data_IF_724636937580
#
_entry.id   IF_724636937580
#
_cell.length_a   1.000
_cell.length_b   1.000
_cell.length_c   1.000
_cell.angle_alpha   90.00
_cell.angle_beta   90.00
_cell.angle_gamma   90.00
#
_symmetry.space_group_name_H-M   'P 1'
#
loop_
_entity.id
_entity.type
_entity.pdbx_description
1 polymer ?
#
# COMPACT_ATOMS: atom_id res chain seq x y z
N UNK A 1 5.07 -17.54 -6.18
CA UNK A 1 4.84 -16.86 -7.53
C UNK A 1 5.50 -15.39 -7.47
N UNK A 2 6.28 -15.62 -8.94
CA UNK A 2 7.08 -13.71 -8.60
C UNK A 2 6.08 -13.50 -9.69
N UNK A 3 5.61 -11.96 -9.27
CA UNK A 3 5.01 -10.93 -10.55
C UNK A 3 5.74 -10.23 -11.03
N UNK A 4 6.05 -10.69 -12.49
CA UNK A 4 6.84 -9.25 -13.65
C UNK A 4 6.57 -8.24 -13.41
N UNK A 5 7.10 -7.28 -13.70
CA UNK A 5 6.65 -6.10 -14.08
C UNK A 5 5.23 -5.77 -15.13
N UNK A 6 5.32 -6.29 -16.01
CA UNK A 6 4.14 -6.56 -17.40
C UNK A 6 3.29 -7.05 -16.49
N UNK A 7 3.03 -8.55 -16.00
CA UNK A 7 2.06 -8.78 -15.19
C UNK A 7 1.25 -7.85 -14.17
N UNK A 8 2.52 -7.18 -13.22
CA UNK A 8 2.04 -6.40 -12.67
C UNK A 8 1.03 -5.33 -13.30
N UNK A 9 1.53 -4.39 -13.85
CA UNK A 9 0.86 -3.53 -15.44
C UNK A 9 -0.62 -3.99 -16.00
N UNK A 10 -0.63 -5.44 -16.05
CA UNK A 10 -1.74 -5.93 -16.24
C UNK A 10 -2.46 -5.79 -15.10
N UNK A 11 -2.50 -6.04 -13.75
CA UNK A 11 -2.87 -6.34 -12.83
C UNK A 11 -3.60 -5.06 -12.16
N UNK A 12 -2.37 -4.06 -12.03
CA UNK A 12 -3.15 -2.48 -11.83
C UNK A 12 -3.89 -1.74 -12.50
N UNK A 13 -3.98 -2.31 -13.73
CA UNK A 13 -5.37 -1.73 -15.21
C UNK A 13 -6.42 -2.81 -14.82
N UNK A 14 -6.47 -4.03 -14.24
CA UNK A 14 -7.40 -4.67 -13.66
C UNK A 14 -8.23 -3.89 -12.31
N UNK A 15 -7.45 -3.99 -11.76
CA UNK A 15 -7.45 -3.25 -9.98
C UNK A 15 -8.88 -2.03 -10.33
N UNK A 16 -8.19 -1.26 -11.26
CA UNK A 16 -8.88 0.17 -11.62
C UNK A 16 -10.07 -0.01 -11.92
N UNK A 17 -10.87 -0.74 -13.10
CA UNK A 17 -11.45 -1.27 -13.23
C UNK A 17 -12.40 -1.34 -12.05
N UNK A 18 -12.54 -2.34 -10.97
CA UNK A 18 -13.01 -2.97 -10.07
C UNK A 18 -12.80 -1.08 -8.71
N UNK A 19 -11.73 -0.53 -8.74
CA UNK A 19 -11.90 0.65 -7.98
C UNK A 19 -12.75 1.57 -8.13
N UNK A 20 -13.15 2.11 -9.63
CA UNK A 20 -13.89 2.72 -10.77
C UNK A 20 -15.19 2.31 -10.29
N UNK A 21 -15.85 1.19 -9.94
CA UNK A 21 -17.13 0.54 -9.82
C UNK A 21 -17.24 1.01 -8.23
N UNK A 22 -16.06 0.81 -7.38
CA UNK A 22 -16.46 1.03 -5.70
C UNK A 22 -16.34 2.61 -5.35
N UNK A 23 -15.96 3.04 -6.50
CA UNK A 23 -15.60 4.65 -6.28
C UNK A 23 -14.96 4.84 -4.84
N UNK A 24 -14.06 3.95 -4.39
CA UNK A 24 -12.71 4.11 -3.41
C UNK A 24 -11.22 4.91 -3.57
N UNK A 25 -11.18 5.84 -4.45
CA UNK A 25 -10.22 6.21 -4.75
C UNK A 25 -9.26 5.90 -5.22
N UNK A 26 -8.92 4.91 -5.27
CA UNK A 26 -7.54 4.16 -6.38
C UNK A 26 -7.78 4.99 -7.71
N UNK A 27 -5.97 5.44 -8.12
CA UNK A 27 -5.87 5.88 -9.19
C UNK A 27 -4.33 5.16 -9.62
N UNK A 28 -4.21 4.93 -11.11
CA UNK A 28 -2.75 4.68 -11.50
C UNK A 28 -2.02 6.12 -12.20
N UNK A 29 -1.00 6.59 -11.38
CA UNK A 29 0.09 7.30 -11.69
C UNK A 29 1.35 6.76 -12.25
N UNK A 30 2.02 7.76 -12.99
CA UNK A 30 3.28 7.38 -13.76
C UNK A 30 4.42 8.33 -13.30
N UNK A 31 5.90 8.13 -13.13
CA UNK A 31 6.98 8.96 -12.95
C UNK A 31 8.15 8.36 -13.62
N UNK A 32 8.50 9.19 -14.47
CA UNK A 32 9.82 8.23 -14.55
C UNK A 32 9.20 7.18 -15.74
N UNK A 33 8.23 6.92 -16.26
CA UNK A 33 8.23 5.80 -16.98
C UNK A 33 7.45 4.62 -16.08
N UNK A 34 7.66 4.75 -14.70
CA UNK A 34 7.05 3.53 -13.60
C UNK A 34 5.59 3.91 -13.14
N UNK A 35 5.05 2.74 -13.59
CA UNK A 35 3.27 2.89 -13.77
C UNK A 35 3.08 2.43 -12.10
N UNK A 36 2.90 2.82 -11.03
CA UNK A 36 2.15 2.39 -10.01
C UNK A 36 0.52 2.80 -9.64
N UNK A 37 -0.09 2.32 -8.24
CA UNK A 37 -0.87 2.72 -7.92
C UNK A 37 -0.93 3.65 -6.89
N UNK A 38 -2.19 4.76 -6.72
CA UNK A 38 -2.18 5.58 -5.65
C UNK A 38 -3.52 5.94 -5.43
N UNK A 39 -3.56 6.11 -3.70
CA UNK A 39 -4.68 6.51 -2.99
C UNK A 39 -3.92 7.59 -2.33
N UNK A 40 -5.25 8.50 -2.02
CA UNK A 40 -5.10 9.63 -1.14
C UNK A 40 -6.45 9.55 -0.60
N UNK A 41 -6.10 9.70 0.83
CA UNK A 41 -7.85 9.54 2.03
C UNK A 41 -7.37 10.49 3.01
N UNK A 42 -8.48 11.33 3.86
CA UNK A 42 -8.55 11.84 4.77
C UNK A 42 -9.51 11.31 5.78
N UNK A 43 -8.51 10.77 7.10
CA UNK A 43 -8.61 10.04 8.38
C UNK A 43 -9.73 11.26 9.22
N UNK A 44 -10.54 10.87 9.75
CA UNK A 44 -10.95 12.06 10.74
C UNK A 44 -11.46 11.56 12.13
N UNK A 45 -10.72 12.15 13.17
CA UNK A 45 -10.70 11.22 14.36
C UNK A 45 -10.88 12.88 15.30
N UNK A 46 -11.41 12.78 16.44
CA UNK A 46 -11.77 13.67 17.26
C UNK A 46 -11.63 15.08 17.13
N UNK A 47 -12.28 15.47 15.80
CA UNK A 47 -12.22 16.96 15.25
C UNK A 47 -10.82 17.03 14.50
N UNK A 48 -9.97 16.50 14.84
CA UNK A 48 -8.44 15.95 13.74
C UNK A 48 -8.69 15.42 12.43
N UNK A 49 -8.01 15.54 11.56
CA UNK A 49 -8.09 15.31 10.04
C UNK A 49 -6.80 15.05 9.77
N UNK A 50 -6.76 13.89 9.24
CA UNK A 50 -5.30 13.36 8.88
C UNK A 50 -5.20 12.69 7.59
N UNK A 51 -4.23 13.32 6.46
CA UNK A 51 -4.23 13.03 4.99
C UNK A 51 -3.49 11.42 4.97
N UNK A 52 -4.01 10.42 4.69
CA UNK A 52 -2.71 9.11 4.55
C UNK A 52 -3.03 8.96 2.68
N UNK A 53 -1.18 9.01 2.48
CA UNK A 53 -0.92 8.37 0.88
C UNK A 53 -0.63 7.43 0.76
N UNK A 54 -1.30 6.54 -0.17
CA UNK A 54 -0.73 5.39 -0.24
C UNK A 54 -0.52 5.02 -1.75
N UNK A 55 0.69 4.55 -1.93
CA UNK A 55 1.29 3.85 -3.46
C UNK A 55 1.40 2.79 -3.07
N UNK A 56 1.19 1.79 -4.44
CA UNK A 56 1.43 0.48 -4.65
C UNK A 56 2.54 0.39 -5.68
N UNK A 57 3.51 0.02 -5.84
CA UNK A 57 4.78 -0.23 -6.65
C UNK A 57 5.76 -1.17 -6.51
N UNK A 58 5.47 -1.75 -8.27
CA UNK A 58 6.46 -3.32 -8.01
C UNK A 58 7.81 -2.98 -7.80
N UNK A 59 8.43 -4.09 -6.75
CA UNK A 59 9.72 -4.10 -6.60
C UNK A 59 10.69 -5.13 -7.12
N UNK A 60 10.97 -4.89 -8.10
CA UNK A 60 11.76 -5.23 -9.29
C UNK A 60 12.94 -6.55 -8.83
N UNK A 61 13.62 -6.61 -7.63
CA UNK A 61 14.52 -7.56 -7.36
C UNK A 61 13.80 -8.31 -6.04
N UNK A 62 12.68 -8.25 -5.76
CA UNK A 62 11.99 -9.30 -4.86
C UNK A 62 10.91 -9.55 -5.90
N UNK A 63 10.31 -9.14 -7.18
CA UNK A 63 9.15 -9.57 -8.50
C UNK A 63 7.91 -9.50 -7.50
N UNK A 64 7.60 -8.53 -6.51
CA UNK A 64 6.20 -8.62 -5.91
C UNK A 64 6.04 -7.12 -5.48
N UNK A 65 4.55 -6.84 -5.31
CA UNK A 65 4.10 -5.52 -5.05
C UNK A 65 4.61 -4.88 -3.42
N UNK A 66 4.65 -3.95 -3.53
CA UNK A 66 5.23 -3.28 -2.38
C UNK A 66 3.56 -1.97 -1.53
N UNK A 67 3.74 -1.68 -0.67
CA UNK A 67 2.95 -0.92 -0.43
C UNK A 67 3.89 0.42 0.55
N UNK A 68 3.58 1.50 0.07
CA UNK A 68 4.38 2.60 0.60
C UNK A 68 3.16 3.64 1.27
N UNK A 69 2.94 3.93 2.38
CA UNK A 69 2.07 4.94 2.50
C UNK A 69 3.22 5.90 3.52
N UNK A 70 2.09 7.10 3.74
CA UNK A 70 2.44 8.12 4.88
C UNK A 70 1.04 8.60 5.11
N UNK A 71 1.59 9.67 6.41
CA UNK A 71 0.28 10.31 7.20
C UNK A 71 0.55 11.68 7.51
N UNK A 72 0.46 12.66 7.21
CA UNK A 72 0.01 13.74 7.02
C UNK A 72 -1.03 14.84 7.96
N UNK A 73 -0.46 15.30 8.54
CA UNK A 73 -1.30 16.25 9.91
C UNK A 73 -1.86 17.76 8.92
N UNK A 74 -3.23 17.88 9.42
CA UNK A 74 -3.61 19.00 8.42
C UNK A 74 -2.85 20.57 8.20
N UNK A 75 -1.58 20.45 9.25
CA UNK A 75 -0.28 21.68 9.25
C UNK A 75 0.95 20.72 8.08
N UNK A 76 0.97 20.14 7.56
CA UNK A 76 1.32 19.42 6.68
C UNK A 76 2.77 18.52 7.08
N UNK A 77 2.53 18.01 8.41
CA UNK A 77 3.56 17.33 8.82
C UNK A 77 3.48 16.17 9.14
N UNK A 78 4.61 15.25 8.18
CA UNK A 78 4.20 13.97 8.21
C UNK A 78 4.73 13.67 9.58
N UNK A 79 3.55 12.09 10.39
CA UNK A 79 3.38 11.52 11.66
C UNK A 79 4.44 10.59 11.41
N UNK A 80 5.27 10.19 12.71
CA UNK A 80 5.90 9.59 12.72
C UNK A 80 5.56 7.99 12.82
N UNK A 81 6.19 6.54 13.10
CA UNK A 81 5.31 5.07 13.06
C UNK A 81 4.37 5.15 14.20
N UNK A 82 5.06 5.94 15.48
CA UNK A 82 4.25 5.89 16.76
C UNK A 82 2.69 6.72 16.76
N UNK A 83 3.03 7.68 15.81
CA UNK A 83 2.02 8.73 15.93
C UNK A 83 1.10 8.10 15.22
N UNK A 84 1.92 7.53 14.38
CA UNK A 84 0.43 6.73 13.24
C UNK A 84 -0.39 5.50 14.07
N UNK A 85 0.24 4.92 14.69
CA UNK A 85 -0.23 3.73 15.54
C UNK A 85 -1.73 4.46 16.67
N UNK A 86 -1.24 5.95 17.09
CA UNK A 86 -2.12 5.88 18.18
C UNK A 86 -3.68 6.45 16.98
N UNK A 87 -3.35 6.65 15.64
CA UNK A 87 -4.63 6.66 15.05
C UNK A 87 -5.23 5.28 14.85
N UNK A 88 -4.67 4.40 14.76
CA UNK A 88 -5.74 3.02 14.21
C UNK A 88 -5.99 2.50 15.48
N UNK A 89 -7.32 2.14 15.00
CA UNK A 89 -8.15 0.96 16.19
C UNK A 89 -7.80 -0.15 16.92
N UNK A 90 -7.61 -0.15 18.37
CA UNK A 90 -6.96 -0.64 19.12
C UNK A 90 -7.32 -2.63 18.71
N UNK A 91 -7.66 -3.06 17.70
CA UNK A 91 -7.98 -3.80 17.39
C UNK A 91 -7.39 -4.38 16.41
N UNK A 92 -6.48 -3.13 15.59
CA UNK A 92 -5.70 -3.19 14.21
C UNK A 92 -4.18 -3.84 14.97
N UNK A 93 -3.89 -3.12 16.09
CA UNK A 93 -2.75 -2.92 16.83
C UNK A 93 -2.43 -4.43 17.45
N UNK A 94 -1.85 -5.39 16.16
CA UNK A 94 -0.99 -6.46 16.56
C UNK A 94 0.00 -6.31 16.23
N UNK A 95 1.05 -6.96 17.30
CA UNK A 95 2.99 -6.38 17.92
C UNK A 95 3.55 -6.97 16.79
N UNK A 96 2.54 -8.08 15.72
CA UNK A 96 3.46 -8.50 14.34
C UNK A 96 3.23 -7.71 12.64
N UNK A 97 2.80 -7.08 13.01
CA UNK A 97 2.25 -6.53 11.57
C UNK A 97 2.80 -5.33 11.42
N UNK A 98 3.58 -4.54 12.49
CA UNK A 98 4.33 -3.48 12.26
C UNK A 98 5.65 -3.40 12.76
N UNK A 99 6.16 -4.89 12.87
CA UNK A 99 7.42 -4.90 12.42
C UNK A 99 8.19 -5.08 11.66
N UNK A 100 6.69 -5.63 10.75
CA UNK A 100 7.24 -5.45 9.36
C UNK A 100 7.19 -4.03 8.66
N UNK A 101 6.87 -3.17 9.05
CA UNK A 101 7.41 -1.46 8.52
C UNK A 101 8.63 -0.94 9.09
N UNK A 102 8.99 -0.21 7.74
CA UNK A 102 10.31 0.19 7.86
C UNK A 102 10.14 1.69 7.04
N UNK A 103 10.85 2.52 7.96
CA UNK A 103 11.16 4.05 7.53
C UNK A 103 12.10 4.15 6.35
N UNK A 104 11.74 4.12 5.31
CA UNK A 104 12.57 4.72 3.76
C UNK A 104 11.97 5.75 3.19
N UNK A 105 13.06 6.40 1.91
CA UNK A 105 12.29 7.51 0.73
C UNK A 105 12.13 6.63 0.03
N UNK A 106 10.78 7.43 -0.50
CA UNK A 106 9.69 6.76 -1.38
C UNK A 106 10.70 6.72 -2.79
N UNK A 107 10.82 5.60 -3.23
CA UNK A 107 11.92 5.28 -4.94
C UNK A 107 11.56 6.07 -6.23
N UNK A 108 9.85 6.89 -5.77
CA UNK A 108 9.76 7.69 -7.05
C UNK A 108 9.48 8.99 -7.01
N UNK A 109 9.68 9.45 -5.27
CA UNK A 109 9.25 11.02 -4.81
C UNK A 109 10.30 11.26 -3.89
N UNK A 110 11.58 10.60 -3.80
CA UNK A 110 12.58 11.15 -2.54
C UNK A 110 11.80 12.02 -1.39
N UNK A 111 10.99 11.05 -1.08
CA UNK A 111 10.41 11.89 0.52
C UNK A 111 9.98 10.50 1.51
N UNK A 112 10.65 10.98 2.61
CA UNK A 112 10.15 9.90 3.52
C UNK A 112 8.49 9.01 3.82
N UNK A 113 8.81 8.11 3.41
CA UNK A 113 7.28 6.96 3.20
C UNK A 113 7.95 5.77 4.12
N UNK A 114 6.73 5.21 4.95
CA UNK A 114 6.67 3.68 5.41
C UNK A 114 6.46 2.96 4.28
N UNK A 115 6.79 1.84 4.62
CA UNK A 115 6.21 0.55 3.43
C UNK A 115 6.58 -0.94 4.07
N UNK A 116 5.28 -2.11 3.72
CA UNK A 116 5.38 -3.11 4.14
C UNK A 116 7.08 -3.96 3.48
N UNK A 117 7.35 -4.69 4.49
CA UNK A 117 9.00 -5.38 4.06
C UNK A 117 8.45 -6.39 2.81
N UNK A 118 9.05 -6.78 2.37
CA UNK A 118 8.26 -7.55 0.89
C UNK A 118 9.08 -9.21 1.43
N UNK A 119 9.50 -9.33 2.19
CA UNK A 119 9.75 -10.77 2.75
C UNK A 119 8.59 -11.73 2.75
N UNK A 120 7.51 -11.33 3.42
CA UNK A 120 6.18 -11.94 3.88
C UNK A 120 5.04 -12.18 2.71
N UNK A 121 5.59 -11.28 1.58
CA UNK A 121 4.43 -10.97 0.58
C UNK A 121 4.11 -12.46 -0.23
N UNK A 122 5.58 -12.71 -0.78
CA UNK A 122 5.61 -14.12 -1.42
C UNK A 122 4.94 -15.63 -0.67
N UNK A 123 5.19 -15.57 0.80
CA UNK A 123 4.35 -16.26 1.71
C UNK A 123 2.59 -16.01 2.33
N UNK A 124 2.65 -15.07 1.99
CA UNK A 124 1.45 -14.49 1.54
C UNK A 124 0.54 -14.79 0.95
N UNK A 125 0.79 -14.58 0.06
CA UNK A 125 0.54 -14.92 -1.82
C UNK A 125 0.13 -16.65 -1.95
N UNK A 126 0.97 -17.24 -1.86
CA UNK A 126 1.09 -18.35 -1.67
C UNK A 126 0.35 -19.25 -0.84
N UNK A 127 0.09 -18.92 0.07
CA UNK A 127 -0.97 -19.72 1.67
C UNK A 127 -2.47 -19.19 0.54
N UNK A 128 -2.36 -18.35 0.31
CA UNK A 128 -3.85 -17.85 -0.19
C UNK A 128 -4.82 -19.26 -1.02
N UNK A 129 -4.35 -19.66 -1.20
CA UNK A 129 -5.29 -21.03 -1.90
C UNK A 129 -6.03 -20.49 -3.56
N UNK A 130 -5.87 -19.29 -3.64
CA UNK A 130 -7.00 -18.81 -4.74
C UNK A 130 -6.10 -19.16 -6.22
N UNK A 131 -6.49 -18.74 -7.56
CA UNK A 131 -5.85 -18.77 -8.66
C UNK A 131 -5.64 -17.07 -8.97
N UNK A 132 -4.75 -16.26 -8.20
CA UNK A 132 -4.37 -14.93 -8.15
C UNK A 132 -4.05 -14.56 -9.32
N UNK A 133 -4.20 -15.58 -10.41
CA UNK A 133 -3.18 -14.59 -11.84
C UNK A 133 -3.46 -13.87 -12.52
N UNK A 134 -5.40 -13.43 -12.15
CA UNK A 134 -6.10 -12.48 -12.69
C UNK A 134 -6.52 -10.87 -11.40
N UNK A 135 -6.26 -11.47 -10.39
CA UNK A 135 -6.80 -10.86 -8.76
C UNK A 135 -5.90 -10.55 -7.87
N UNK A 136 -4.47 -10.79 -8.46
CA UNK A 136 -3.22 -10.79 -7.50
C UNK A 136 -3.06 -9.49 -6.70
N UNK A 137 -2.93 -8.63 -7.00
CA UNK A 137 -2.93 -7.28 -6.40
C UNK A 137 -4.14 -7.33 -5.25
N UNK A 138 -5.14 -7.38 -5.80
CA UNK A 138 -6.35 -7.34 -4.88
C UNK A 138 -6.42 -8.31 -3.75
N UNK A 139 -5.75 -9.40 -3.61
CA UNK A 139 -5.89 -10.68 -3.17
C UNK A 139 -5.15 -10.23 -2.10
N UNK A 140 -3.72 -9.74 -2.87
CA UNK A 140 -2.64 -9.07 -1.94
C UNK A 140 -2.94 -7.90 -0.82
N UNK A 141 -3.52 -6.92 -1.55
CA UNK A 141 -3.85 -5.96 -0.57
C UNK A 141 -5.13 -6.28 0.20
N UNK A 142 -5.83 -6.82 0.12
CA UNK A 142 -7.03 -7.26 1.08
C UNK A 142 -5.96 -7.88 1.88
N UNK A 143 -5.18 -9.19 2.09
CA UNK A 143 -4.52 -9.50 2.96
C UNK A 143 -3.51 -8.72 3.88
N UNK A 144 -3.03 -7.23 3.33
CA UNK A 144 -2.65 -6.95 4.56
C UNK A 144 -3.72 -6.14 5.88
N UNK A 145 -5.37 -6.17 5.50
CA UNK A 145 -6.16 -5.41 6.10
C UNK A 145 -6.46 -4.14 6.18
N UNK A 146 -7.03 -3.80 6.95
CA UNK A 146 -7.11 -2.45 6.90
C UNK A 146 -5.63 -2.03 7.66
N UNK A 147 -4.97 -1.19 6.88
CA UNK A 147 -4.42 -0.37 7.06
C UNK A 147 -4.15 1.83 7.49
#
# INVERSE_FOLDING_TARGET
MSLSYENFLINISQFIQISDKLRDGWSIREIDGIKFLCKKTIVEQEGMCISCDYHVIHNPSYSVPILYFSMTNEMGRRLSLEEMWAWLPSSTRTDNKWSMVTGTDHPLLTTPYFHVHPCHTSTLMSSSGLDTSSFYLLTWLSSLGPL
#
